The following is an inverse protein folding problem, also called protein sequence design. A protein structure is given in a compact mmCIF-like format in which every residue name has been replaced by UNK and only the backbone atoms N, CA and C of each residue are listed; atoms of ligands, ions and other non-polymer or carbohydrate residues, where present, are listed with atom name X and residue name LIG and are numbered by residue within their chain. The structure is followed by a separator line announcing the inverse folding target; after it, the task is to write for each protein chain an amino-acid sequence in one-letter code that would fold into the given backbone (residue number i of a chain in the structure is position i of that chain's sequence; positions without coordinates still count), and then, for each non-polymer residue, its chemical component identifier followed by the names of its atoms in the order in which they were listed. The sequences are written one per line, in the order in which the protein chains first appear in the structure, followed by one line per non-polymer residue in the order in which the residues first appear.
data_IF_321983630352
#
_entry.id   IF_321983630352
#
_cell.length_a   1.000
_cell.length_b   1.000
_cell.length_c   1.000
_cell.angle_alpha   90.00
_cell.angle_beta   90.00
_cell.angle_gamma   90.00
#
_symmetry.space_group_name_H-M   'P 1'
#
loop_
_entity.id
_entity.type
_entity.pdbx_description
1 polymer ?
#
# COMPACT_ATOMS: atom_id res chain seq x y z
N UNK A 1 -15.71 24.89 -1.10
CA UNK A 1 -16.39 23.72 -1.12
C UNK A 1 -15.79 22.41 -1.51
N UNK A 2 -15.57 21.53 -0.34
CA UNK A 2 -15.20 19.87 -0.81
C UNK A 2 -15.51 19.20 -2.21
N UNK A 3 -14.53 19.31 -3.13
CA UNK A 3 -15.31 18.70 -5.12
C UNK A 3 -15.75 17.15 -4.95
N UNK A 4 -16.41 17.04 -5.10
CA UNK A 4 -17.54 15.88 -4.96
C UNK A 4 -16.27 14.45 -5.11
N UNK A 5 -15.90 14.39 -6.20
CA UNK A 5 -14.33 13.44 -6.89
C UNK A 5 -13.07 13.45 -6.04
N UNK A 6 -13.12 14.56 -4.72
CA UNK A 6 -12.06 13.90 -3.74
C UNK A 6 -12.16 12.41 -3.37
N UNK A 7 -13.29 11.86 -2.91
CA UNK A 7 -13.52 10.49 -2.88
C UNK A 7 -12.79 9.84 -3.48
N UNK A 8 -13.19 9.91 -4.87
CA UNK A 8 -12.43 9.15 -5.99
C UNK A 8 -11.04 8.75 -5.75
N UNK A 9 -10.13 10.37 -4.87
CA UNK A 9 -9.01 10.00 -4.04
C UNK A 9 -8.49 9.26 -3.11
N UNK A 10 -9.45 10.11 -2.59
CA UNK A 10 -9.29 9.54 -0.63
C UNK A 10 -9.93 7.81 -0.57
N UNK A 11 -10.84 6.96 -0.93
CA UNK A 11 -11.43 5.98 -1.07
C UNK A 11 -10.36 4.73 -1.20
N UNK A 12 -10.03 4.70 -2.56
CA UNK A 12 -9.06 4.31 -2.91
C UNK A 12 -7.56 4.51 -1.86
N UNK A 13 -6.83 5.38 -1.48
CA UNK A 13 -6.11 5.54 -0.45
C UNK A 13 -6.33 4.90 0.81
N UNK A 14 -7.48 4.86 0.89
CA UNK A 14 -8.29 4.11 2.22
C UNK A 14 -7.88 2.74 2.32
N UNK A 15 -8.42 2.49 0.96
CA UNK A 15 -8.85 0.62 0.54
C UNK A 15 -6.93 0.23 0.38
N UNK A 16 -6.07 0.78 -0.35
CA UNK A 16 -4.40 0.54 -0.57
C UNK A 16 -3.96 0.76 1.32
N UNK A 17 -4.64 1.69 2.21
CA UNK A 17 -3.98 1.28 3.60
C UNK A 17 -4.44 0.32 4.39
N UNK A 18 -5.75 -0.21 4.23
CA UNK A 18 -6.25 -1.13 4.72
C UNK A 18 -5.08 -2.36 4.21
N UNK A 19 -5.37 -2.86 2.77
CA UNK A 19 -4.79 -4.04 2.18
C UNK A 19 -3.14 -4.08 2.51
N UNK A 20 -2.61 -2.91 2.74
CA UNK A 20 -1.23 -2.54 3.00
C UNK A 20 -1.03 -2.98 4.69
N UNK A 21 -2.00 -2.54 5.25
CA UNK A 21 -1.68 -3.28 6.62
C UNK A 21 -2.05 -4.52 6.50
N UNK A 22 -3.29 -5.23 6.41
CA UNK A 22 -3.58 -6.14 6.17
C UNK A 22 -2.34 -7.16 6.01
N UNK A 23 -2.24 -6.88 4.64
CA UNK A 23 -1.27 -7.82 4.32
C UNK A 23 0.16 -7.64 4.72
N UNK A 24 1.23 -6.21 5.16
CA UNK A 24 2.12 -6.62 5.61
C UNK A 24 1.71 -7.35 7.57
N UNK A 25 0.96 -7.33 8.01
CA UNK A 25 0.71 -7.88 9.34
C UNK A 25 0.88 -9.72 8.88
N UNK A 26 0.12 -10.23 7.86
CA UNK A 26 0.26 -11.92 7.28
C UNK A 26 1.08 -11.89 7.07
N UNK A 27 2.21 -11.19 6.57
CA UNK A 27 3.46 -11.93 5.82
C UNK A 27 4.82 -11.60 7.36
N UNK A 28 4.37 -10.59 8.38
CA UNK A 28 4.96 -10.75 10.13
C UNK A 28 4.62 -12.23 10.60
N UNK A 29 3.46 -12.52 10.37
CA UNK A 29 3.07 -13.97 11.50
C UNK A 29 3.65 -15.24 9.89
N UNK A 30 3.24 -14.94 8.70
CA UNK A 30 3.52 -16.44 7.81
C UNK A 30 4.91 -16.42 7.87
N UNK A 31 5.51 -15.74 8.06
CA UNK A 31 7.13 -16.38 8.18
C UNK A 31 7.41 -17.06 8.76
N UNK A 32 7.02 -16.72 10.59
CA UNK A 32 7.63 -17.74 11.54
C UNK A 32 6.59 -19.12 10.92
N UNK A 33 5.81 -19.07 10.86
CA UNK A 33 4.74 -20.64 10.57
C UNK A 33 5.44 -21.25 9.13
N UNK A 34 6.06 -20.51 8.25
CA UNK A 34 6.37 -21.06 6.99
C UNK A 34 7.71 -21.97 7.39
N UNK A 35 9.19 -21.13 8.03
CA UNK A 35 10.32 -21.29 8.68
C UNK A 35 9.84 -23.07 9.29
N UNK A 36 9.03 -22.31 10.26
CA UNK A 36 9.37 -24.00 11.14
C UNK A 36 8.04 -25.25 10.26
N UNK A 37 7.71 -25.09 8.72
CA UNK A 37 7.16 -26.00 7.97
C UNK A 37 8.39 -27.22 6.99
N UNK A 38 9.29 -26.07 6.77
CA UNK A 38 10.63 -26.40 6.20
C UNK A 38 11.39 -27.08 7.35
N UNK A 39 11.23 -26.53 8.37
CA UNK A 39 12.25 -27.52 9.16
C UNK A 39 11.88 -28.64 9.32
N UNK A 40 10.23 -28.90 9.62
CA UNK A 40 10.20 -30.00 9.78
C UNK A 40 10.25 -31.16 8.81
N UNK A 41 10.99 -30.89 7.68
CA UNK A 41 10.88 -31.39 6.28
C UNK A 41 12.18 -32.29 6.48
N UNK A 42 13.36 -31.94 7.51
CA UNK A 42 14.15 -33.05 8.27
C UNK A 42 15.46 -32.06 7.05
N UNK A 43 15.77 -31.90 6.12
CA UNK A 43 16.70 -31.67 5.18
C UNK A 43 17.56 -29.80 5.80
N UNK A 44 18.61 -30.95 5.65
CA UNK A 44 19.57 -29.32 6.66
C UNK A 44 19.80 -28.05 5.43
N UNK A 45 19.62 -28.75 4.21
CA UNK A 45 19.50 -27.36 3.63
C UNK A 45 18.27 -26.15 3.86
N UNK A 46 17.35 -26.96 3.93
CA UNK A 46 15.86 -26.19 4.50
C UNK A 46 15.79 -25.28 5.43
N UNK A 47 16.71 -25.41 6.60
CA UNK A 47 16.73 -24.87 7.88
C UNK A 47 17.72 -23.94 7.59
N UNK A 48 18.65 -23.49 6.49
CA UNK A 48 19.09 -22.20 6.19
C UNK A 48 18.47 -21.69 5.39
N UNK A 49 17.73 -22.03 4.66
CA UNK A 49 16.67 -21.49 3.80
C UNK A 49 15.30 -21.09 4.56
N UNK A 50 14.88 -21.23 5.32
CA UNK A 50 13.35 -21.26 6.56
C UNK A 50 14.07 -20.06 7.00
N UNK A 51 15.19 -19.54 7.62
CA UNK A 51 15.66 -18.57 8.42
C UNK A 51 15.55 -17.54 7.52
N UNK A 52 16.52 -17.86 6.57
CA UNK A 52 16.76 -16.73 5.47
C UNK A 52 15.20 -16.19 5.18
N UNK A 53 14.16 -16.74 4.74
CA UNK A 53 13.02 -16.68 4.70
C UNK A 53 11.60 -15.66 4.93
N UNK A 54 12.29 -16.19 6.79
CA UNK A 54 11.77 -15.81 7.72
C UNK A 54 12.12 -13.70 7.89
N UNK A 55 13.33 -14.06 7.57
CA UNK A 55 13.81 -12.84 7.62
C UNK A 55 13.33 -11.96 6.38
N UNK A 56 13.40 -12.51 5.18
CA UNK A 56 12.79 -11.77 4.11
C UNK A 56 11.70 -11.21 4.49
N UNK A 57 10.78 -12.26 4.83
CA UNK A 57 9.28 -11.89 5.14
C UNK A 57 8.82 -11.11 6.35
N UNK A 58 9.75 -10.91 7.29
CA UNK A 58 9.30 -9.98 8.58
C UNK A 58 10.00 -8.43 8.15
N UNK A 59 11.18 -8.13 7.20
CA UNK A 59 11.38 -7.42 6.50
C UNK A 59 10.69 -6.80 5.09
N UNK A 60 10.16 -7.46 4.70
CA UNK A 60 8.92 -7.24 4.05
C UNK A 60 7.43 -6.67 4.32
N UNK A 61 6.99 -7.45 5.39
CA UNK A 61 6.44 -6.88 6.31
C UNK A 61 6.33 -5.95 7.03
N UNK A 62 7.38 -5.27 7.67
CA UNK A 62 7.19 -4.31 8.18
C UNK A 62 7.81 -3.26 6.90
N UNK A 63 7.97 -2.81 5.58
CA UNK A 63 8.41 -2.39 5.05
C UNK A 63 6.73 -1.80 4.38
N UNK A 64 5.92 -2.92 4.61
CA UNK A 64 4.57 -2.47 3.78
C UNK A 64 3.66 -2.19 4.96
N UNK A 65 4.13 -2.46 6.11
CA UNK A 65 3.08 -1.65 7.26
C UNK A 65 4.21 -0.11 6.98
N UNK A 66 4.86 -0.17 6.98
CA UNK A 66 5.37 1.57 6.98
C UNK A 66 4.63 2.00 5.16
N UNK A 67 4.55 1.43 4.51
CA UNK A 67 3.92 1.76 2.94
C UNK A 67 2.72 2.44 3.70
N UNK A 68 2.03 1.40 4.12
CA UNK A 68 0.82 1.59 4.86
C UNK A 68 0.32 3.29 5.51
N UNK A 69 0.99 3.10 6.45
CA UNK A 69 1.48 4.67 6.99
C UNK A 69 1.28 6.01 6.05
N UNK A 70 2.55 5.38 5.54
CA UNK A 70 2.82 6.74 4.32
C UNK A 70 1.41 6.94 3.69
N UNK A 71 1.10 5.94 3.11
CA UNK A 71 -0.18 6.41 2.05
C UNK A 71 -1.88 6.70 3.01
N UNK A 72 -1.67 6.20 4.54
CA UNK A 72 -2.63 7.42 5.45
C UNK A 72 -2.10 8.67 5.30
N UNK A 73 -0.73 8.66 5.63
CA UNK A 73 -0.81 10.12 5.55
C UNK A 73 -0.82 11.03 4.33
N UNK A 74 -0.22 10.74 3.18
CA UNK A 74 -0.68 11.06 1.78
C UNK A 74 -2.15 11.12 1.74
N UNK A 75 -3.15 10.14 2.06
CA UNK A 75 -4.80 10.43 1.95
C UNK A 75 -5.03 11.75 3.17
N UNK A 76 -4.76 11.86 4.53
CA UNK A 76 -4.59 13.06 4.83
C UNK A 76 -4.45 14.35 4.68
N UNK A 77 -2.75 14.09 3.60
CA UNK A 77 -2.69 15.75 2.97
C UNK A 77 -3.61 15.81 1.88
N UNK A 78 -4.18 14.81 1.04
CA UNK A 78 -5.29 15.09 0.13
C UNK A 78 -6.49 15.81 0.63
N UNK A 79 -6.72 15.15 1.57
CA UNK A 79 -8.25 16.18 2.80
C UNK A 79 -8.00 17.09 3.31
N UNK A 80 -6.74 17.31 3.61
CA UNK A 80 -6.48 18.37 4.26
C UNK A 80 -5.98 19.65 3.26
N UNK A 81 -5.93 19.72 1.47
CA UNK A 81 -5.93 20.13 0.41
C UNK A 81 -4.57 20.41 0.18
N UNK A 82 -3.62 19.95 0.97
CA UNK A 82 -2.30 20.10 0.42
C UNK A 82 -2.00 19.53 -1.39
N UNK A 83 -0.71 19.90 -1.93
CA UNK A 83 -0.62 20.23 -3.21
C UNK A 83 0.28 18.56 -3.59
N UNK A 84 1.22 18.63 -3.03
CA UNK A 84 2.34 17.69 -2.50
C UNK A 84 1.56 16.27 -2.17
N UNK A 85 0.15 16.21 -1.30
CA UNK A 85 -0.78 14.88 -1.13
C UNK A 85 -1.11 14.24 -1.69
N UNK A 86 -1.48 15.32 -3.07
CA UNK A 86 -2.11 15.11 -4.24
C UNK A 86 -1.24 14.09 -5.27
N UNK A 87 0.22 15.38 -5.39
CA UNK A 87 1.78 14.35 -5.95
C UNK A 87 1.65 13.28 -5.73
N UNK A 88 2.11 13.00 -4.12
CA UNK A 88 1.97 11.69 -3.62
C UNK A 88 1.62 10.43 -4.29
N UNK A 89 0.31 10.89 -4.21
CA UNK A 89 -0.86 9.87 -4.36
C UNK A 89 -1.22 9.58 -5.86
N UNK A 90 -0.81 10.80 -7.31
CA UNK A 90 -0.78 10.22 -8.42
C UNK A 90 0.75 9.44 -8.44
N UNK A 91 1.68 9.50 -8.22
CA UNK A 91 2.89 8.38 -7.66
C UNK A 91 2.20 7.10 -7.33
N UNK A 92 1.61 7.10 -6.27
CA UNK A 92 1.26 5.86 -5.65
C UNK A 92 0.17 5.27 -6.35
N UNK A 93 -0.54 5.74 -7.07
CA UNK A 93 -1.50 5.34 -7.99
C UNK A 93 -1.38 4.80 -9.07
N UNK A 94 -0.03 5.07 -9.70
CA UNK A 94 0.31 4.74 -11.40
C UNK A 94 1.34 3.49 -10.82
N UNK A 95 2.01 3.56 -9.70
CA UNK A 95 2.85 2.54 -9.04
C UNK A 95 1.67 0.86 -8.39
N UNK A 96 0.68 1.49 -8.21
CA UNK A 96 -0.65 0.47 -7.88
C UNK A 96 -0.97 -0.14 -9.52
N UNK A 97 -0.93 0.44 -10.81
CA UNK A 97 -1.60 0.33 -11.72
C UNK A 97 -0.74 -1.10 -12.07
N UNK A 98 0.53 -1.62 -11.64
CA UNK A 98 1.37 -2.74 -11.86
C UNK A 98 0.58 -3.74 -11.18
N UNK A 99 -0.42 -3.92 -10.33
CA UNK A 99 -0.86 -4.90 -9.22
C UNK A 99 -2.02 -5.07 -9.59
N UNK A 100 -2.16 -6.30 -10.87
CA UNK A 100 -3.66 -6.80 -11.50
C UNK A 100 -4.25 -7.67 -10.39
N UNK A 101 -5.34 -7.72 -10.25
CA UNK A 101 -6.19 -6.43 -10.78
C UNK A 101 -6.45 -5.58 -9.70
N UNK A 102 -6.40 -5.92 -8.62
CA UNK A 102 -7.23 -4.93 -7.77
C UNK A 102 -6.44 -3.74 -7.66
N UNK A 103 -4.90 -3.29 -7.60
CA UNK A 103 -4.36 -2.10 -7.70
C UNK A 103 -4.22 -1.25 -8.77
N UNK A 104 -4.60 -2.03 -10.20
CA UNK A 104 -5.07 -1.41 -11.75
C UNK A 104 -6.52 -0.50 -11.11
N UNK A 105 -7.73 -1.46 -10.89
CA UNK A 105 -8.79 -0.78 -10.50
C UNK A 105 -8.52 0.16 -9.81
N UNK A 106 -7.81 0.14 -8.32
CA UNK A 106 -7.64 1.66 -7.69
C UNK A 106 -7.06 2.73 -7.76
N UNK A 107 -5.97 2.20 -8.95
CA UNK A 107 -5.17 2.83 -9.41
C UNK A 107 -5.80 4.10 -10.94
N UNK A 108 -6.66 3.29 -11.25
CA UNK A 108 -7.15 4.18 -12.55
C UNK A 108 -8.32 4.93 -11.80
N UNK A 109 -9.19 4.73 -10.89
CA UNK A 109 -10.43 5.49 -10.11
C UNK A 109 -9.31 6.53 -9.49
N UNK A 110 -8.32 6.09 -8.59
CA UNK A 110 -7.34 7.39 -7.79
C UNK A 110 -6.78 8.26 -8.94
N UNK A 111 -6.28 8.06 -9.94
CA UNK A 111 -5.66 8.85 -11.17
C UNK A 111 -6.91 9.52 -11.92
N UNK A 112 -8.45 9.13 -12.13
CA UNK A 112 -9.11 10.31 -12.61
C UNK A 112 -9.63 11.07 -11.47
N UNK A 113 -9.44 10.70 -10.10
CA UNK A 113 -9.82 11.15 -9.37
C UNK A 113 -8.64 12.68 -8.88
N UNK A 114 -7.84 12.22 -8.67
CA UNK A 114 -6.25 13.21 -8.73
C UNK A 114 -6.21 14.21 -9.95
N UNK A 115 -6.34 13.86 -11.14
CA UNK A 115 -6.65 14.81 -12.20
C UNK A 115 -7.64 15.52 -12.51
N UNK A 116 -8.69 15.64 -11.65
CA UNK A 116 -9.76 16.06 -11.87
C UNK A 116 -9.72 17.63 -11.66
N UNK A 117 -9.91 18.45 -12.19
CA UNK A 117 -10.04 19.93 -12.38
C UNK A 117 -10.37 20.06 -10.36
N UNK A 118 -11.34 20.02 -10.09
CA UNK A 118 -12.10 20.67 -9.16
C UNK A 118 -10.89 20.16 -8.12
N UNK A 119 -10.14 19.07 -8.31
CA UNK A 119 -9.17 18.52 -6.82
C UNK A 119 -8.13 19.38 -7.23
N UNK A 120 -7.54 19.35 -8.36
CA UNK A 120 -6.68 20.41 -8.18
C UNK A 120 -6.60 21.51 -7.81
N UNK A 121 -7.75 22.25 -8.23
CA UNK A 121 -8.01 23.30 -7.78
C UNK A 121 -7.99 23.68 -6.15
N UNK A 122 -8.73 22.49 -5.65
CA UNK A 122 -8.84 22.06 -4.37
C UNK A 122 -7.69 22.07 -3.30
N UNK A 123 -6.78 21.16 -4.68
CA UNK A 123 -5.21 20.77 -3.07
C UNK A 123 -4.06 21.46 -3.77
N UNK A 124 -4.42 22.60 -4.59
CA UNK A 124 -3.07 23.90 -4.95
C UNK A 124 -3.33 25.34 -4.17
N UNK A 125 -4.05 24.67 -2.80
CA UNK A 125 -3.53 25.62 -1.90
C UNK A 125 -2.87 25.68 -0.69
#
# INVERSE_FOLDING_TARGET
MKPQKLSWVTIPLLIMVILNAIGGLLLIVAGPSMSAAMMQMGDPNMTGAGELSRGLMLGAGLLTLAAAVFTFVVRNAVIAGKNWGRIAAIVLFALNLLSFPLGTILGIFGLIGALDQEVQRYTSR
#
